data_IF_981375193019
#
_entry.id   IF_981375193019
#
_cell.length_a   1.000
_cell.length_b   1.000
_cell.length_c   1.000
_cell.angle_alpha   90.00
_cell.angle_beta   90.00
_cell.angle_gamma   90.00
#
_symmetry.space_group_name_H-M   'P 1'
#
loop_
_entity.id
_entity.type
_entity.pdbx_description
1 polymer ?
#
# COMPACT_ATOMS: atom_id res chain seq x y z
N UNK A 1 -1.15 -12.34 -1.11
CA UNK A 1 -2.06 -11.25 -0.46
C UNK A 1 -2.60 -10.63 -2.19
N UNK A 2 -3.83 -10.18 -1.93
CA UNK A 2 -4.67 -9.49 -3.10
C UNK A 2 -4.78 -8.33 -2.74
N UNK A 3 -4.57 -7.09 -3.53
CA UNK A 3 -5.05 -5.84 -3.45
C UNK A 3 -6.01 -5.27 -4.22
N UNK A 4 -6.68 -4.73 -4.23
CA UNK A 4 -7.76 -4.16 -5.04
C UNK A 4 -7.60 -2.84 -5.17
N UNK A 5 -8.74 -2.25 -5.89
CA UNK A 5 -8.69 -0.83 -6.58
C UNK A 5 -10.18 -0.50 -6.12
N UNK A 6 -9.99 1.17 -6.14
CA UNK A 6 -10.99 2.04 -5.07
C UNK A 6 -10.96 3.17 -6.42
N UNK A 7 -12.45 3.80 -6.00
CA UNK A 7 -12.55 4.95 -6.54
C UNK A 7 -12.34 6.17 -5.29
N UNK A 8 -11.95 7.54 -5.46
CA UNK A 8 -12.06 8.61 -4.69
C UNK A 8 -13.45 9.11 -4.81
N UNK A 9 -13.91 9.53 -3.35
CA UNK A 9 -15.39 10.16 -3.64
C UNK A 9 -15.33 11.44 -2.38
N UNK A 10 -16.42 11.94 -2.19
CA UNK A 10 -16.09 12.86 -1.13
C UNK A 10 -17.88 11.71 -0.36
N UNK A 11 -17.69 12.84 0.81
CA UNK A 11 -19.06 12.16 1.81
C UNK A 11 -20.43 11.92 1.21
N UNK A 12 -20.72 12.56 -0.35
CA UNK A 12 -22.08 12.17 -0.83
C UNK A 12 -21.82 11.53 -1.52
N UNK A 13 -20.52 10.92 -2.11
CA UNK A 13 -20.05 9.73 -2.91
C UNK A 13 -19.81 9.99 -4.05
N UNK A 14 -19.73 11.55 -4.38
CA UNK A 14 -19.30 12.28 -5.45
C UNK A 14 -17.68 11.83 -6.02
N UNK A 15 -17.46 11.92 -7.08
CA UNK A 15 -16.06 11.60 -7.24
C UNK A 15 -15.57 12.41 -7.32
N UNK A 16 -14.04 12.43 -6.20
CA UNK A 16 -13.45 12.94 -6.59
C UNK A 16 -12.02 13.15 -7.36
N UNK A 17 -10.99 13.44 -8.37
CA UNK A 17 -10.05 13.50 -9.18
C UNK A 17 -9.17 13.01 -8.10
N UNK A 18 -8.04 12.16 -8.21
CA UNK A 18 -7.83 11.27 -9.78
C UNK A 18 -9.38 10.32 -10.38
N UNK A 19 -9.99 9.71 -9.36
CA UNK A 19 -11.20 9.12 -9.77
C UNK A 19 -10.58 8.04 -9.19
N UNK A 20 -10.43 6.74 -9.76
CA UNK A 20 -10.52 5.72 -9.83
C UNK A 20 -8.77 5.15 -9.33
N UNK A 21 -8.28 4.86 -8.42
CA UNK A 21 -7.07 4.44 -7.90
C UNK A 21 -6.34 2.81 -8.05
N UNK A 22 -6.25 2.22 -9.41
CA UNK A 22 -5.98 0.84 -9.58
C UNK A 22 -4.85 0.37 -9.66
N UNK A 23 -3.40 1.42 -9.42
CA UNK A 23 -2.62 0.73 -10.07
C UNK A 23 -2.15 -0.36 -11.11
N UNK A 24 -2.66 0.34 -12.74
CA UNK A 24 -2.51 -0.59 -13.50
C UNK A 24 -1.19 -0.87 -13.85
N UNK A 25 0.18 -0.25 -13.87
CA UNK A 25 1.38 -0.32 -14.29
C UNK A 25 2.00 -1.15 -13.46
N UNK A 26 1.31 -1.77 -12.40
CA UNK A 26 1.79 -3.21 -11.90
C UNK A 26 1.45 -4.67 -12.34
N UNK A 27 2.02 -5.16 -13.04
CA UNK A 27 1.62 -6.30 -13.42
C UNK A 27 2.23 -7.63 -13.04
N UNK A 28 1.88 -8.51 -13.04
CA UNK A 28 2.43 -9.70 -12.54
C UNK A 28 4.22 -9.79 -12.70
N UNK A 29 4.49 -9.36 -13.75
CA UNK A 29 5.70 -10.13 -14.42
C UNK A 29 6.19 -8.48 -13.39
N UNK A 30 6.22 -7.60 -12.89
CA UNK A 30 6.34 -6.73 -12.32
C UNK A 30 6.68 -6.57 -11.07
N UNK A 31 5.89 -7.29 -10.53
CA UNK A 31 5.04 -7.28 -9.14
C UNK A 31 5.52 -7.18 -8.15
N UNK A 32 7.07 -8.38 -8.14
CA UNK A 32 7.43 -8.38 -6.66
C UNK A 32 8.56 -6.90 -6.56
N UNK A 33 9.17 -6.36 -7.79
CA UNK A 33 9.59 -5.58 -7.34
C UNK A 33 8.99 -3.77 -7.61
N UNK A 34 7.91 -3.76 -8.32
CA UNK A 34 6.85 -2.93 -8.28
C UNK A 34 6.77 -2.23 -6.58
N UNK A 35 6.55 -3.09 -5.74
CA UNK A 35 6.23 -2.94 -4.66
C UNK A 35 7.44 -1.85 -4.23
N UNK A 36 8.94 -1.97 -4.92
CA UNK A 36 9.63 -1.05 -4.08
C UNK A 36 9.82 0.37 -4.57
N UNK A 37 8.68 0.67 -5.88
CA UNK A 37 8.71 1.30 -6.73
C UNK A 37 7.73 2.71 -5.74
N UNK A 38 6.98 2.72 -5.49
CA UNK A 38 5.22 2.94 -4.76
C UNK A 38 5.57 3.68 -3.80
N UNK A 39 4.52 4.13 -3.05
CA UNK A 39 4.62 4.66 -2.08
C UNK A 39 2.92 4.23 -1.09
N UNK A 40 2.86 3.82 -1.69
CA UNK A 40 1.46 2.67 -0.75
C UNK A 40 0.97 1.41 -2.01
N UNK A 41 0.79 0.27 -1.19
CA UNK A 41 -0.13 -0.77 -2.53
C UNK A 41 -1.23 -0.71 -2.46
N UNK A 42 -2.03 0.14 -2.38
CA UNK A 42 -3.28 0.71 -2.36
C UNK A 42 -4.67 -0.42 -1.40
N UNK A 43 -6.15 0.15 -1.48
CA UNK A 43 -6.45 -0.83 -1.36
C UNK A 43 -7.65 -1.26 -1.79
N UNK A 44 -8.91 -2.11 -1.31
CA UNK A 44 -8.98 -2.56 0.39
C UNK A 44 -7.50 -3.83 -0.18
N UNK A 45 -7.56 -4.57 0.88
CA UNK A 45 -5.85 -5.65 0.59
C UNK A 45 -6.58 -7.07 1.59
N UNK A 46 -6.85 -8.29 1.38
CA UNK A 46 -6.45 -9.42 1.89
C UNK A 46 -5.71 -10.29 1.50
N UNK A 47 -5.31 -10.46 2.60
CA UNK A 47 -4.15 -12.11 2.98
C UNK A 47 -4.32 -13.50 3.17
N UNK A 48 -3.75 -14.01 2.60
CA UNK A 48 -4.03 -15.30 3.14
C UNK A 48 -3.35 -15.27 4.54
N UNK A 49 -4.08 -15.85 5.41
CA UNK A 49 -4.13 -16.11 6.96
C UNK A 49 -2.79 -16.67 7.47
N UNK A 50 -2.30 -17.95 6.88
CA UNK A 50 -0.86 -18.42 7.19
C UNK A 50 -0.08 -17.39 6.85
N UNK A 51 0.19 -16.61 5.80
CA UNK A 51 1.41 -16.00 5.69
C UNK A 51 1.54 -14.72 6.75
N UNK A 52 0.29 -13.49 6.72
CA UNK A 52 0.47 -12.64 7.42
C UNK A 52 0.66 -12.90 9.08
N UNK A 53 -0.26 -14.19 9.73
CA UNK A 53 0.48 -14.83 10.81
C UNK A 53 1.64 -15.43 11.23
N UNK A 54 2.48 -15.32 9.68
CA UNK A 54 4.21 -15.59 10.12
C UNK A 54 4.64 -14.50 9.98
N UNK A 55 4.57 -13.41 9.17
CA UNK A 55 5.02 -12.10 9.43
C UNK A 55 5.14 -11.37 10.14
N UNK A 56 3.68 -10.84 11.02
CA UNK A 56 3.32 -10.50 11.56
C UNK A 56 3.10 -8.38 10.99
N UNK A 57 2.99 -7.78 11.91
CA UNK A 57 2.40 -6.11 11.46
C UNK A 57 3.43 -5.66 12.32
N UNK A 58 4.65 -4.36 11.89
CA UNK A 58 5.49 -3.90 13.16
C UNK A 58 4.46 -2.83 13.90
N UNK A 59 4.88 -2.58 14.89
CA UNK A 59 4.67 -1.49 15.79
C UNK A 59 4.81 -0.78 15.57
N UNK A 60 4.35 -0.03 14.85
CA UNK A 60 4.47 1.09 13.94
C UNK A 60 2.74 2.59 13.42
N UNK A 61 2.66 3.14 14.09
CA UNK A 61 1.32 4.01 13.87
C UNK A 61 1.11 4.02 12.17
N UNK A 62 2.52 4.23 11.42
CA UNK A 62 2.10 4.58 9.85
C UNK A 62 3.36 3.69 9.44
N UNK A 63 2.65 3.15 7.87
CA UNK A 63 3.41 2.18 6.97
C UNK A 63 3.52 1.10 7.37
N UNK A 64 2.49 0.37 8.39
CA UNK A 64 2.69 -0.92 9.00
C UNK A 64 2.07 -1.70 7.90
N UNK A 65 1.34 -1.07 6.81
CA UNK A 65 0.59 -2.00 6.05
C UNK A 65 1.69 -2.40 4.59
N UNK A 66 2.49 -0.97 4.43
CA UNK A 66 3.45 -1.21 3.46
C UNK A 66 4.83 -2.32 3.89
N UNK A 67 5.04 -2.24 5.19
CA UNK A 67 6.20 -2.87 5.64
C UNK A 67 5.73 -4.82 5.74
N UNK A 68 4.51 -4.78 5.87
CA UNK A 68 3.95 -6.07 5.44
C UNK A 68 3.77 -6.55 4.05
N UNK A 69 3.19 -5.62 3.20
CA UNK A 69 3.34 -5.87 1.49
C UNK A 69 4.72 -5.93 1.46
N UNK A 70 5.85 -5.42 1.55
CA UNK A 70 7.05 -5.78 0.87
C UNK A 70 7.34 -6.54 1.07
N UNK A 71 7.34 -7.42 2.70
CA UNK A 71 7.81 -8.58 3.46
C UNK A 71 7.30 -9.54 2.30
N UNK A 72 6.10 -9.34 2.29
CA UNK A 72 5.32 -10.98 1.33
C UNK A 72 5.53 -10.54 0.09
N UNK A 73 6.01 -9.49 -0.70
CA UNK A 73 6.26 -9.64 -2.20
C UNK A 73 8.18 -10.26 -2.21
N UNK A 74 8.55 -10.31 -1.30
CA UNK A 74 10.08 -11.17 -1.24
C UNK A 74 9.31 -12.70 -1.39
N UNK A 75 8.62 -13.33 -0.72
CA UNK A 75 8.60 -14.71 -1.11
C UNK A 75 7.19 -15.17 -1.73
N UNK A 76 6.20 -14.13 -1.89
CA UNK A 76 4.70 -14.53 -2.31
C UNK A 76 4.53 -13.48 -3.71
N UNK A 77 3.34 -14.42 -4.17
CA UNK A 77 2.82 -13.09 -5.11
C UNK A 77 1.96 -12.00 -4.45
N UNK A 78 1.65 -11.03 -4.55
CA UNK A 78 0.97 -10.33 -4.85
C UNK A 78 0.00 -9.68 -5.90
N UNK A 79 -1.33 -10.06 -5.41
CA UNK A 79 -2.54 -10.63 -6.71
C UNK A 79 -3.12 -8.95 -6.83
N UNK A 80 -3.77 -8.41 -7.76
CA UNK A 80 -4.61 -7.26 -8.47
C UNK A 80 -5.78 -7.69 -9.20
N UNK A 81 -6.96 -6.52 -8.75
CA UNK A 81 -7.64 -6.53 -8.49
C UNK A 81 -8.35 -5.35 -9.26
N UNK A 82 -8.23 -5.11 -10.37
CA UNK A 82 -8.44 -3.75 -11.46
C UNK A 82 -9.69 -3.06 -11.41
N UNK A 83 -10.63 -3.60 -11.24
CA UNK A 83 -11.88 -2.98 -11.02
C UNK A 83 -12.11 -2.29 -9.76
N UNK A 84 -12.92 -1.39 -9.24
CA UNK A 84 -13.17 -0.48 -8.22
C UNK A 84 -13.99 -1.30 -7.43
N UNK A 85 -13.54 -1.69 -6.04
CA UNK A 85 -14.60 -2.76 -5.55
C UNK A 85 -14.57 -2.07 -4.20
N UNK A 86 -14.37 -0.34 -3.86
CA UNK A 86 -14.29 -0.04 -2.52
C UNK A 86 -14.27 1.36 -2.57
N UNK A 87 -14.83 2.57 -2.23
CA UNK A 87 -15.42 3.65 -2.52
C UNK A 87 -14.51 4.42 -1.13
N UNK A 88 -13.73 5.12 -1.36
CA UNK A 88 -12.61 5.63 -0.72
C UNK A 88 -13.19 6.96 -0.36
N UNK A 89 -14.11 7.43 0.79
CA UNK A 89 -14.28 8.73 0.89
C UNK A 89 -13.51 9.75 1.67
N UNK A 90 -13.32 10.78 1.21
CA UNK A 90 -11.85 11.57 1.84
C UNK A 90 -13.00 13.01 2.51
N UNK A 91 -12.39 13.06 3.77
CA UNK A 91 -12.59 14.03 4.18
C UNK A 91 -12.05 14.79 5.28
N UNK A 92 -12.04 16.08 6.23
CA UNK A 92 -11.17 16.25 7.24
C UNK A 92 -10.52 15.88 7.98
N UNK A 93 -11.30 14.95 8.44
CA UNK A 93 -11.01 13.78 9.45
C UNK A 93 -10.31 12.90 9.24
N UNK A 94 -9.83 12.32 8.34
CA UNK A 94 -9.22 11.47 7.64
C UNK A 94 -7.81 11.68 8.02
N UNK A 95 -6.80 10.42 8.40
CA UNK A 95 -6.28 10.24 9.22
C UNK A 95 -4.45 10.99 8.20
N UNK A 96 -4.78 10.65 6.86
CA UNK A 96 -3.50 11.10 6.08
C UNK A 96 -4.22 12.90 5.42
N UNK A 97 -5.14 12.88 5.47
CA UNK A 97 -5.83 14.18 5.37
C UNK A 97 -4.96 15.60 5.46
N UNK A 98 -4.23 15.51 6.98
CA UNK A 98 -3.45 16.95 6.96
C UNK A 98 -2.03 16.49 7.69
N UNK A 99 -0.90 15.62 7.05
CA UNK A 99 0.18 15.48 7.76
C UNK A 99 1.24 17.03 7.49
N UNK A 100 1.57 17.38 8.36
CA UNK A 100 2.78 18.43 8.24
C UNK A 100 3.79 17.39 7.57
N UNK A 101 4.96 18.80 7.16
CA UNK A 101 6.15 18.35 5.97
C UNK A 101 6.57 17.51 7.10
N UNK A 102 7.29 17.71 8.20
CA UNK A 102 8.00 17.18 9.19
C UNK A 102 7.15 15.79 8.99
N UNK A 103 5.85 15.65 9.61
CA UNK A 103 5.38 13.84 9.33
C UNK A 103 5.90 13.42 7.92
N UNK A 104 5.35 13.75 6.90
CA UNK A 104 5.52 13.44 5.70
C UNK A 104 7.19 12.71 5.63
N UNK A 105 7.89 13.25 5.99
CA UNK A 105 9.37 13.32 5.87
C UNK A 105 9.64 12.38 6.66
N UNK A 106 9.08 12.45 7.59
CA UNK A 106 9.56 11.11 8.72
C UNK A 106 8.71 9.78 8.16
N UNK A 107 7.38 9.93 7.63
CA UNK A 107 7.54 8.73 6.79
C UNK A 107 7.62 8.02 5.36
N UNK A 108 8.01 9.16 4.95
CA UNK A 108 8.72 8.83 3.56
C UNK A 108 10.42 8.13 3.88
N UNK A 109 11.10 8.77 4.89
CA UNK A 109 11.81 7.82 5.64
C UNK A 109 11.73 6.69 6.14
N UNK A 110 11.13 6.68 6.49
CA UNK A 110 10.54 5.33 7.36
C UNK A 110 9.98 4.40 6.16
N UNK A 111 9.80 4.40 5.16
CA UNK A 111 9.17 3.85 3.61
C UNK A 111 10.82 3.59 3.20
N UNK A 112 11.65 4.69 3.12
CA UNK A 112 12.24 4.25 2.15
C UNK A 112 13.98 3.22 2.84
N UNK A 113 13.69 3.39 4.18
CA UNK A 113 14.34 2.47 4.90
C UNK A 113 13.88 0.81 5.06
N UNK A 114 12.60 0.50 5.21
CA UNK A 114 12.30 -0.67 4.61
C UNK A 114 12.14 -1.02 3.07
N UNK A 115 12.22 -0.26 2.47
CA UNK A 115 12.66 -0.62 1.03
C UNK A 115 13.89 -0.49 0.63
N UNK A 116 15.22 -0.26 1.60
CA UNK A 116 16.49 -0.02 1.66
C UNK A 116 16.97 -1.87 2.03
N UNK A 117 16.31 -1.86 3.54
CA UNK A 117 16.02 -3.23 4.14
C UNK A 117 16.12 -4.36 3.00
N UNK A 118 14.93 -4.28 2.26
CA UNK A 118 14.28 -5.53 1.46
C UNK A 118 15.03 -5.61 0.39
N UNK A 119 15.75 -4.67 -0.55
CA UNK A 119 16.70 -4.51 -1.39
C UNK A 119 17.91 -5.66 -0.80
N UNK A 120 18.56 -5.27 0.34
CA UNK A 120 19.65 -5.82 0.96
C UNK A 120 19.42 -7.66 0.84
N UNK A 121 17.94 -7.74 1.71
CA UNK A 121 17.26 -9.20 1.93
C UNK A 121 17.14 -9.59 0.56
N UNK A 122 17.30 -8.93 -0.39
CA UNK A 122 16.58 -10.11 -1.54
C UNK A 122 18.26 -10.12 -2.75
N UNK A 123 19.41 -9.21 -2.22
CA UNK A 123 20.85 -9.67 -2.35
C UNK A 123 21.54 -10.85 -2.12
N UNK A 124 20.89 -11.45 -1.06
CA UNK A 124 21.54 -12.58 -0.30
C UNK A 124 21.35 -14.04 -1.12
#
# INVERSE_FOLDING_TARGET
MVVGSYRLCNFALETLPPGIIDHREWTEENGMNNALRINGLGAPRAFYTPVIREIGFPNVSYGEDYAVGIAISRQYRLGRIYEPIYLCRRWEGNSDAALSPERMAAHNHYKDSLRTQEIRARQR
#
